data_IF_457673681613
#
_entry.id   IF_457673681613
#
_cell.length_a   1.000
_cell.length_b   1.000
_cell.length_c   1.000
_cell.angle_alpha   90.00
_cell.angle_beta   90.00
_cell.angle_gamma   90.00
#
_symmetry.space_group_name_H-M   'P 1'
#
loop_
_entity.id
_entity.type
_entity.pdbx_description
1 polymer ?
#
# COMPACT_ATOMS: atom_id res chain seq x y z
N UNK A 1 -3.00 23.12 24.74
CA UNK A 1 -3.43 24.03 23.68
C UNK A 1 -2.20 23.58 22.45
N UNK A 2 -2.35 22.10 21.88
CA UNK A 2 -1.85 22.02 21.12
C UNK A 2 -2.26 22.44 19.36
N UNK A 3 -2.00 23.13 19.04
CA UNK A 3 -2.41 23.69 17.27
C UNK A 3 -1.81 21.93 16.54
N UNK A 4 -3.28 21.70 15.76
CA UNK A 4 -2.90 21.21 14.42
C UNK A 4 -2.05 19.88 14.38
N UNK A 5 -1.66 19.30 15.05
CA UNK A 5 -0.94 17.78 14.82
C UNK A 5 -1.57 16.53 14.47
N UNK A 6 -1.58 16.37 13.60
CA UNK A 6 -2.81 15.14 13.30
C UNK A 6 -2.19 13.69 13.89
N UNK A 7 -3.23 13.40 15.03
CA UNK A 7 -2.93 12.09 16.09
C UNK A 7 -2.97 11.36 15.05
N UNK A 8 -1.79 9.90 14.83
CA UNK A 8 -2.57 8.89 14.04
C UNK A 8 -3.55 8.15 14.42
N UNK A 9 -4.02 7.92 15.81
CA UNK A 9 -5.11 7.18 16.00
C UNK A 9 -6.53 7.75 15.63
N UNK A 10 -6.51 9.29 15.84
CA UNK A 10 -7.35 10.21 14.59
C UNK A 10 -7.84 9.91 13.47
N UNK A 11 -6.50 9.69 12.64
CA UNK A 11 -6.26 9.67 11.12
C UNK A 11 -6.66 7.82 10.79
N UNK A 12 -6.27 7.08 11.89
CA UNK A 12 -6.49 6.04 11.72
C UNK A 12 -8.06 5.58 12.08
N UNK A 13 -8.71 6.40 12.97
CA UNK A 13 -10.40 5.68 13.19
C UNK A 13 -11.30 6.70 12.24
N UNK A 14 -10.64 7.74 11.59
CA UNK A 14 -11.20 8.97 11.14
C UNK A 14 -11.01 7.96 8.94
N UNK A 15 -10.15 6.74 9.28
CA UNK A 15 -9.72 5.91 8.21
C UNK A 15 -11.01 4.68 8.15
N UNK A 16 -10.99 4.08 9.40
CA UNK A 16 -11.83 3.06 9.67
C UNK A 16 -13.57 3.36 8.94
N UNK A 17 -13.63 4.50 9.98
CA UNK A 17 -14.74 5.35 9.96
C UNK A 17 -15.41 5.22 8.02
N UNK A 18 -14.66 6.14 7.87
CA UNK A 18 -14.50 6.36 6.27
C UNK A 18 -14.83 5.18 5.25
N UNK A 19 -14.01 4.25 5.73
CA UNK A 19 -13.62 3.02 5.10
C UNK A 19 -15.18 1.96 4.87
N UNK A 20 -15.53 1.80 6.12
CA UNK A 20 -16.85 1.77 6.29
C UNK A 20 -18.04 2.08 5.34
N UNK A 21 -17.79 3.43 5.66
CA UNK A 21 -19.05 4.26 4.89
C UNK A 21 -18.69 3.81 4.01
N UNK A 22 -17.80 3.68 3.03
CA UNK A 22 -17.63 3.56 1.52
C UNK A 22 -18.15 2.03 1.26
N UNK A 23 -17.66 0.98 1.69
CA UNK A 23 -17.66 -0.29 1.90
C UNK A 23 -19.20 -0.25 2.01
N UNK A 24 -19.61 0.11 3.02
CA UNK A 24 -21.57 -0.27 2.99
C UNK A 24 -22.14 0.25 1.82
N UNK A 25 -21.57 1.32 1.80
CA UNK A 25 -22.20 2.20 -0.25
C UNK A 25 -22.01 1.04 -0.78
N UNK A 26 -20.89 0.81 -1.56
CA UNK A 26 -20.58 -0.05 -2.41
C UNK A 26 -21.29 -1.34 -2.52
N UNK A 27 -21.43 -2.27 -1.09
CA UNK A 27 -22.36 -3.03 -1.11
C UNK A 27 -23.63 -3.04 -1.48
N UNK A 28 -24.09 -2.04 -0.72
CA UNK A 28 -25.71 -1.60 -0.80
C UNK A 28 -25.79 -1.47 -2.70
N UNK A 29 -25.57 -0.65 -3.29
CA UNK A 29 -25.14 -0.90 -4.87
C UNK A 29 -24.96 -1.75 -5.45
N UNK A 30 -23.90 -2.84 -5.06
CA UNK A 30 -24.13 -4.16 -5.42
C UNK A 30 -24.84 -5.21 -5.23
N UNK A 31 -25.97 -5.21 -4.74
CA UNK A 31 -26.92 -6.35 -3.98
C UNK A 31 -28.18 -5.64 -4.61
N UNK A 32 -28.06 -4.12 -5.30
CA UNK A 32 -29.50 -3.99 -6.28
C UNK A 32 -29.51 -4.00 -7.98
N UNK A 33 -27.83 -5.31 -8.19
CA UNK A 33 -27.37 -5.17 -9.31
C UNK A 33 -26.64 -6.82 -9.62
N UNK A 34 -27.32 -7.89 -10.12
CA UNK A 34 -26.56 -8.84 -9.87
C UNK A 34 -24.56 -8.68 -10.55
N UNK A 35 -25.10 -8.02 -11.81
CA UNK A 35 -23.74 -7.97 -12.87
C UNK A 35 -22.48 -7.18 -11.99
N UNK A 36 -22.83 -5.99 -11.13
CA UNK A 36 -22.08 -5.37 -9.89
C UNK A 36 -21.54 -6.12 -9.01
N UNK A 37 -22.61 -6.95 -8.41
CA UNK A 37 -21.97 -7.65 -7.36
C UNK A 37 -20.57 -8.81 -8.27
N UNK A 38 -21.13 -9.70 -9.12
CA UNK A 38 -20.48 -10.19 -9.63
C UNK A 38 -18.85 -9.55 -9.91
N UNK A 39 -18.97 -8.44 -10.78
CA UNK A 39 -17.79 -7.48 -11.01
C UNK A 39 -16.84 -7.37 -9.30
N UNK A 40 -17.47 -7.17 -8.47
CA UNK A 40 -17.29 -6.42 -7.00
C UNK A 40 -16.69 -7.85 -6.46
N UNK A 41 -17.21 -9.00 -6.83
CA UNK A 41 -16.41 -10.13 -6.01
C UNK A 41 -14.90 -10.74 -6.64
N UNK A 42 -15.23 -10.35 -7.86
CA UNK A 42 -14.25 -10.68 -8.96
C UNK A 42 -12.60 -9.60 -8.69
N UNK A 43 -12.90 -8.27 -8.30
CA UNK A 43 -12.26 -7.33 -8.04
C UNK A 43 -11.72 -7.77 -6.55
N UNK A 44 -12.31 -8.09 -5.68
CA UNK A 44 -12.23 -8.39 -4.45
C UNK A 44 -10.95 -9.16 -4.05
N UNK A 45 -11.19 -10.13 -5.16
CA UNK A 45 -10.08 -11.55 -5.13
C UNK A 45 -8.57 -10.72 -5.42
N UNK A 46 -8.22 -9.87 -6.20
CA UNK A 46 -7.12 -9.36 -6.58
C UNK A 46 -6.28 -9.86 -7.29
N UNK A 47 -6.21 -9.26 -8.91
CA UNK A 47 -5.33 -9.59 -9.94
C UNK A 47 -4.55 -8.98 -10.68
N UNK A 48 -3.50 -9.52 -11.32
CA UNK A 48 -2.71 -8.80 -12.44
C UNK A 48 -3.03 -8.86 -13.24
N UNK A 49 -3.75 -9.53 -13.62
CA UNK A 49 -4.55 -9.33 -14.82
C UNK A 49 -5.56 -8.45 -15.60
N UNK A 50 -4.15 -7.33 -15.96
CA UNK A 50 -4.96 -5.97 -16.31
C UNK A 50 -5.32 -6.06 -17.89
N UNK A 51 -6.67 -6.27 -18.21
CA UNK A 51 -6.91 -6.46 -19.64
C UNK A 51 -7.17 -4.83 -20.84
N UNK A 52 -6.70 -3.91 -20.04
CA UNK A 52 -6.85 -2.34 -20.30
C UNK A 52 -5.24 -2.01 -20.20
N UNK A 53 -4.60 -1.25 -21.35
CA UNK A 53 -3.06 -0.47 -21.47
C UNK A 53 -3.65 0.64 -21.23
N UNK A 54 -5.15 1.26 -21.78
CA UNK A 54 -5.25 2.24 -21.78
C UNK A 54 -5.36 2.70 -19.91
N UNK A 55 -5.85 2.39 -19.65
CA UNK A 55 -6.24 2.20 -17.84
C UNK A 55 -4.83 2.19 -17.11
N UNK A 56 -4.00 1.44 -17.77
CA UNK A 56 -2.36 1.28 -17.26
C UNK A 56 -1.75 2.86 -17.80
N UNK A 57 -1.71 3.13 -18.67
CA UNK A 57 -1.41 4.50 -19.30
C UNK A 57 -1.86 6.30 -18.25
N UNK A 58 -3.02 5.85 -17.89
CA UNK A 58 -3.45 6.61 -17.15
C UNK A 58 -3.74 7.39 -15.39
N UNK A 59 -3.05 5.68 -14.92
CA UNK A 59 -2.39 5.67 -13.44
C UNK A 59 -0.69 5.18 -13.38
N UNK A 60 -0.20 5.15 -14.38
CA UNK A 60 0.90 5.29 -14.59
C UNK A 60 1.67 6.68 -14.52
N UNK A 61 0.86 7.22 -14.48
CA UNK A 61 1.73 9.27 -14.63
C UNK A 61 1.35 10.05 -13.06
N UNK A 62 0.73 9.48 -11.98
CA UNK A 62 0.36 10.32 -11.33
C UNK A 62 0.95 8.86 -10.21
N UNK A 63 1.12 7.31 -10.16
CA UNK A 63 2.08 6.96 -9.80
C UNK A 63 3.46 7.09 -9.61
N UNK A 64 3.68 7.66 -10.72
CA UNK A 64 5.52 7.62 -10.48
C UNK A 64 5.76 9.24 -10.32
N UNK A 65 4.53 10.40 -10.44
CA UNK A 65 4.71 11.26 -9.67
C UNK A 65 5.04 11.11 -8.00
N UNK A 66 4.02 10.59 -7.73
CA UNK A 66 4.01 10.07 -6.23
C UNK A 66 4.85 9.24 -5.55
N UNK A 67 5.79 8.26 -6.10
CA UNK A 67 6.76 7.57 -5.96
C UNK A 67 8.18 8.61 -5.98
N UNK A 68 8.13 9.65 -6.99
CA UNK A 68 9.34 10.41 -7.26
C UNK A 68 9.45 11.18 -6.47
N UNK A 69 8.01 11.47 -5.30
CA UNK A 69 8.19 12.81 -4.46
C UNK A 69 8.13 11.63 -2.85
N UNK A 70 7.57 10.67 -2.95
CA UNK A 70 8.09 9.59 -1.69
C UNK A 70 9.57 9.87 -1.50
N UNK A 71 10.07 9.24 -2.44
CA UNK A 71 11.72 9.38 -2.74
C UNK A 71 12.56 10.39 -1.68
N UNK A 72 11.58 11.86 -2.53
CA UNK A 72 12.38 12.56 -2.22
C UNK A 72 11.77 13.30 -0.63
N UNK A 73 10.80 12.60 -0.37
CA UNK A 73 10.34 12.85 1.36
C UNK A 73 11.20 11.97 2.28
N UNK A 74 12.16 10.83 1.94
CA UNK A 74 12.71 9.82 2.73
C UNK A 74 13.64 10.63 3.81
N UNK A 75 14.09 12.28 3.44
CA UNK A 75 15.23 12.38 4.38
C UNK A 75 14.11 12.94 5.62
N UNK A 76 12.79 13.68 5.17
CA UNK A 76 12.03 14.35 6.16
C UNK A 76 11.48 13.23 7.14
N UNK A 77 11.23 12.00 6.19
CA UNK A 77 10.87 10.89 6.87
C UNK A 77 11.60 10.46 7.94
N UNK A 78 13.01 10.22 7.53
CA UNK A 78 13.90 9.95 8.38
C UNK A 78 14.00 10.71 9.96
N UNK A 79 13.51 12.01 9.95
CA UNK A 79 13.88 12.69 11.31
C UNK A 79 12.60 12.70 11.71
N UNK A 80 11.45 12.52 11.12
CA UNK A 80 10.47 12.30 11.42
C UNK A 80 10.17 10.64 11.64
N UNK A 81 10.81 9.75 11.37
CA UNK A 81 10.87 8.55 12.88
C UNK A 81 11.57 8.95 14.15
N UNK A 82 12.13 9.63 14.41
CA UNK A 82 12.96 10.10 15.74
C UNK A 82 11.75 11.16 16.43
N UNK A 83 10.48 11.19 16.59
CA UNK A 83 9.79 12.17 16.94
C UNK A 83 9.35 13.03 16.70
N UNK A 84 8.22 13.49 16.47
CA UNK A 84 7.80 15.33 15.85
C UNK A 84 8.46 16.49 16.75
N UNK A 85 8.67 16.16 18.12
CA UNK A 85 9.41 16.95 18.33
C UNK A 85 10.86 17.27 18.23
N UNK A 86 11.59 15.83 18.08
CA UNK A 86 13.46 16.02 17.49
C UNK A 86 13.34 16.54 16.20
N UNK A 87 11.77 16.30 15.29
CA UNK A 87 12.14 16.60 14.08
C UNK A 87 11.76 17.97 13.58
N UNK A 88 11.09 18.62 14.73
CA UNK A 88 10.63 20.35 14.40
C UNK A 88 12.08 20.89 15.01
N UNK A 89 12.56 20.42 16.28
CA UNK A 89 14.28 20.91 16.69
C UNK A 89 15.05 20.33 15.33
N UNK A 90 15.68 19.64 14.54
CA UNK A 90 15.83 19.53 13.68
C UNK A 90 15.46 20.61 12.31
N UNK A 91 14.66 21.21 12.16
CA UNK A 91 14.14 22.24 10.92
C UNK A 91 13.18 21.52 10.40
N UNK A 92 12.84 20.63 10.41
CA UNK A 92 11.42 19.55 10.07
C UNK A 92 10.36 20.06 9.96
N UNK A 93 9.76 20.88 9.19
CA UNK A 93 8.27 21.22 8.58
C UNK A 93 7.39 19.51 9.05
N UNK A 94 7.13 19.54 9.99
CA UNK A 94 6.38 17.85 10.19
C UNK A 94 4.75 17.88 9.83
N UNK A 95 4.31 18.87 10.36
CA UNK A 95 3.18 19.18 8.87
C UNK A 95 2.86 19.04 8.21
N UNK A 96 3.85 19.76 7.00
CA UNK A 96 3.32 19.28 5.90
C UNK A 96 4.29 18.08 5.13
N UNK A 97 5.61 17.82 6.12
CA UNK A 97 6.00 15.93 6.02
C UNK A 97 4.38 15.86 5.50
N UNK A 98 3.79 14.99 6.89
CA UNK A 98 3.00 14.20 6.83
C UNK A 98 1.72 14.55 5.94
N UNK A 99 1.37 15.66 5.56
CA UNK A 99 0.15 15.65 4.75
C UNK A 99 0.64 15.26 3.68
N UNK A 100 2.04 16.04 3.01
CA UNK A 100 2.61 14.95 1.82
C UNK A 100 2.46 14.15 1.61
N UNK A 101 2.99 13.36 2.85
CA UNK A 101 3.25 11.76 2.88
C UNK A 101 1.73 10.94 2.95
N UNK A 102 0.82 11.58 3.09
CA UNK A 102 -0.56 10.87 3.00
C UNK A 102 -1.12 11.47 1.70
N UNK A 103 -1.09 12.33 1.49
CA UNK A 103 -1.40 12.50 0.14
C UNK A 103 -0.86 11.07 -0.85
N UNK A 104 0.29 11.43 -0.68
CA UNK A 104 1.34 10.09 -1.82
C UNK A 104 0.76 8.62 -1.32
N UNK A 105 0.37 8.45 -0.27
CA UNK A 105 0.29 7.17 0.24
C UNK A 105 -1.33 6.99 -0.45
N UNK A 106 -1.86 8.09 0.26
CA UNK A 106 -3.46 7.73 -0.74
C UNK A 106 -3.93 7.89 -2.74
N UNK A 107 -2.78 8.18 -3.34
CA UNK A 107 -2.28 8.21 -4.40
C UNK A 107 -1.93 6.76 -4.83
N UNK A 108 -0.80 6.57 -4.43
CA UNK A 108 -0.18 5.07 -4.67
C UNK A 108 -1.34 3.69 -4.44
N UNK A 109 -1.56 4.16 -2.59
CA UNK A 109 -2.33 3.04 -2.30
C UNK A 109 -3.59 2.89 -3.39
N UNK A 110 -4.10 4.10 -3.47
CA UNK A 110 -5.58 4.40 -4.10
C UNK A 110 -5.79 3.59 -5.64
N UNK A 111 -4.61 4.14 -6.60
CA UNK A 111 -4.25 3.52 -7.64
C UNK A 111 -3.99 2.31 -7.46
N UNK A 112 -2.93 1.84 -7.23
CA UNK A 112 -3.01 0.33 -7.05
C UNK A 112 -4.19 -0.41 -6.45
N UNK A 113 -5.00 -0.44 -5.84
CA UNK A 113 -6.33 -0.99 -5.13
C UNK A 113 -7.31 -1.05 -6.19
N UNK A 114 -7.54 0.15 -6.85
CA UNK A 114 -8.00 0.70 -7.96
C UNK A 114 -8.08 0.00 -9.32
N UNK A 115 -7.28 -0.67 -9.68
CA UNK A 115 -6.50 -1.51 -10.70
C UNK A 115 -6.82 -2.97 -10.33
N UNK A 116 -5.93 -3.42 -9.77
CA UNK A 116 -5.68 -5.14 -9.19
C UNK A 116 -6.65 -5.39 -8.25
N UNK A 117 -7.39 -4.46 -7.22
CA UNK A 117 -8.27 -4.91 -6.20
C UNK A 117 -7.23 -4.75 -5.27
N UNK A 118 -7.80 -5.33 -4.00
CA UNK A 118 -6.63 -5.21 -2.52
C UNK A 118 -6.65 -6.48 -2.48
N UNK A 119 -4.46 -6.49 -2.25
CA UNK A 119 -3.56 -7.22 -1.85
C UNK A 119 -2.94 -7.36 -1.16
N UNK A 120 -3.62 -8.56 0.15
CA UNK A 120 -3.48 -8.48 1.59
C UNK A 120 -1.93 -8.74 1.86
N UNK A 121 -0.83 -8.44 2.70
CA UNK A 121 0.12 -8.52 3.69
C UNK A 121 1.75 -8.11 2.71
N UNK A 122 1.34 -7.60 1.60
CA UNK A 122 2.51 -7.24 0.45
C UNK A 122 3.13 -5.65 1.02
N UNK A 123 2.32 -5.15 1.78
CA UNK A 123 2.55 -3.30 2.50
C UNK A 123 3.06 -3.47 3.34
N UNK A 124 1.90 -4.77 4.00
CA UNK A 124 3.32 -4.82 5.67
C UNK A 124 4.46 -5.43 5.81
N UNK A 125 4.47 -6.71 4.92
CA UNK A 125 5.78 -7.63 4.72
C UNK A 125 7.27 -6.63 4.37
N UNK A 126 6.81 -6.32 2.96
CA UNK A 126 7.95 -5.58 1.93
C UNK A 126 8.63 -4.73 3.00
N UNK A 127 8.15 -3.29 3.18
CA UNK A 127 8.91 -2.79 4.14
C UNK A 127 9.84 -3.21 5.24
N UNK A 128 9.32 -4.14 5.24
CA UNK A 128 9.82 -4.93 7.20
C UNK A 128 10.97 -5.71 6.66
N UNK A 129 10.95 -6.27 5.17
CA UNK A 129 12.41 -6.83 4.67
C UNK A 129 13.16 -6.49 4.21
N UNK A 130 13.11 -4.75 3.10
CA UNK A 130 13.45 -3.59 2.98
C UNK A 130 14.23 -3.41 4.40
N UNK A 131 13.70 -2.99 5.62
CA UNK A 131 14.67 -2.49 6.54
C UNK A 131 15.45 -3.65 7.11
N UNK A 132 15.12 -4.86 7.12
CA UNK A 132 16.28 -5.84 7.66
C UNK A 132 17.29 -6.34 6.63
N UNK A 133 17.04 -5.86 5.15
CA UNK A 133 18.36 -5.97 4.27
C UNK A 133 18.92 -4.18 4.44
N UNK A 134 18.60 -3.69 4.77
CA UNK A 134 19.44 -2.27 4.10
C UNK A 134 19.23 -1.24 5.45
N UNK A 135 18.54 -1.95 6.37
CA UNK A 135 18.67 -1.14 7.32
C UNK A 135 17.15 0.04 7.62
N UNK A 136 17.05 1.19 8.74
CA UNK A 136 15.91 1.69 8.72
C UNK A 136 15.79 2.75 8.08
N UNK A 137 17.68 3.46 7.82
CA UNK A 137 16.97 4.62 6.93
C UNK A 137 15.89 4.53 5.23
N UNK A 138 15.20 5.29 5.51
CA UNK A 138 13.96 5.69 3.80
C UNK A 138 14.37 5.89 2.79
N UNK A 139 16.03 6.33 2.49
CA UNK A 139 16.75 6.68 1.49
C UNK A 139 17.14 5.14 0.77
N UNK A 140 17.25 4.08 1.94
CA UNK A 140 17.38 2.89 0.89
C UNK A 140 16.40 2.27 1.55
N UNK A 141 15.39 2.08 2.18
CA UNK A 141 14.91 1.15 1.53
C UNK A 141 13.51 1.33 1.40
N UNK A 142 13.02 2.90 1.07
CA UNK A 142 12.05 2.86 -0.17
C UNK A 142 11.96 2.64 -1.42
N UNK A 143 13.51 2.75 -1.83
CA UNK A 143 13.86 2.13 -3.59
C UNK A 143 14.11 0.53 -3.05
N UNK A 144 14.99 0.06 -2.30
CA UNK A 144 14.53 -1.37 -2.28
C UNK A 144 13.01 -1.71 -2.07
N UNK A 145 12.18 -1.19 -1.48
CA UNK A 145 10.69 -1.69 -1.27
C UNK A 145 10.08 -1.39 -2.66
N UNK A 146 10.29 -0.09 -3.26
CA UNK A 146 10.00 0.14 -4.66
C UNK A 146 9.85 -0.93 -5.90
N UNK A 147 11.41 -1.85 -5.28
CA UNK A 147 11.47 -2.98 -6.84
C UNK A 147 11.60 -3.57 -6.14
N UNK A 148 11.21 -4.55 -4.86
CA UNK A 148 11.35 -5.27 -4.52
C UNK A 148 9.33 -5.87 -4.67
N UNK A 149 8.80 -5.23 -4.54
CA UNK A 149 7.89 -5.39 -3.80
C UNK A 149 6.82 -5.99 -5.53
N UNK A 150 7.10 -5.72 -6.57
CA UNK A 150 6.82 -5.84 -7.79
C UNK A 150 7.16 -7.29 -8.34
N UNK A 151 8.55 -7.23 -7.65
CA UNK A 151 9.01 -8.44 -8.12
C UNK A 151 8.77 -9.76 -7.32
N UNK A 152 8.10 -9.42 -6.10
CA UNK A 152 7.58 -10.16 -5.68
C UNK A 152 6.05 -10.70 -6.06
N UNK A 153 5.67 -10.09 -6.43
CA UNK A 153 3.84 -9.92 -6.80
C UNK A 153 4.43 -10.51 -8.34
N UNK A 154 5.11 -10.60 -8.71
CA UNK A 154 5.45 -10.98 -10.55
C UNK A 154 5.73 -12.45 -10.10
N UNK A 155 7.17 -12.95 -9.02
CA UNK A 155 6.80 -14.33 -8.85
C UNK A 155 5.48 -14.82 -8.11
N UNK A 156 5.34 -13.97 -7.45
CA UNK A 156 3.53 -14.75 -6.77
C UNK A 156 2.40 -15.01 -7.85
N UNK A 157 2.38 -14.49 -8.75
CA UNK A 157 1.49 -14.19 -10.38
C UNK A 157 1.84 -15.62 -11.28
N UNK A 158 3.32 -15.26 -11.07
CA UNK A 158 3.81 -17.30 -12.04
C UNK A 158 3.61 -18.15 -11.37
N UNK A 159 4.18 -17.88 -9.64
CA UNK A 159 3.75 -19.32 -9.24
C UNK A 159 2.55 -19.73 -8.87
N UNK A 160 1.23 -18.96 -9.11
CA UNK A 160 -0.13 -18.99 -9.20
C UNK A 160 -0.54 -19.96 -10.29
N UNK A 161 0.01 -19.48 -11.11
CA UNK A 161 -0.05 -19.61 -13.02
C UNK A 161 0.46 -21.03 -13.19
N UNK A 162 1.71 -21.54 -12.38
CA UNK A 162 1.89 -22.33 -12.53
C UNK A 162 1.32 -23.73 -11.92
N UNK A 163 0.90 -23.79 -10.50
CA UNK A 163 0.85 -24.31 -9.40
C UNK A 163 -0.72 -24.84 -9.91
N UNK A 164 -1.85 -24.01 -10.20
CA UNK A 164 -3.22 -24.57 -10.76
C UNK A 164 -3.61 -24.32 -12.17
N UNK A 165 -3.83 -25.37 -12.79
CA UNK A 165 -4.65 -25.04 -14.45
C UNK A 165 -5.99 -24.21 -13.74
N UNK A 166 -6.05 -23.32 -13.94
CA UNK A 166 -7.40 -22.47 -13.99
C UNK A 166 -7.73 -20.92 -12.94
N UNK A 167 -5.70 -20.78 -13.06
CA UNK A 167 -5.21 -19.13 -12.64
C UNK A 167 -5.73 -18.69 -10.98
N UNK A 168 -4.62 -19.56 -10.23
CA UNK A 168 -5.18 -19.05 -8.72
C UNK A 168 -4.74 -17.19 -8.91
N UNK A 169 -5.19 -16.60 -8.41
CA UNK A 169 -5.00 -14.92 -7.88
C UNK A 169 -3.90 -14.68 -7.22
N UNK A 170 -3.23 -13.72 -8.07
CA UNK A 170 -2.41 -13.30 -6.89
C UNK A 170 -2.25 -13.20 -5.33
N UNK A 171 -3.55 -12.25 -5.02
CA UNK A 171 -3.64 -12.30 -3.57
C UNK A 171 -3.95 -13.25 -2.83
N UNK A 172 -4.56 -14.77 -3.00
CA UNK A 172 -4.23 -15.81 -2.66
C UNK A 172 -3.03 -16.36 -2.35
N UNK A 173 -1.81 -16.63 -3.26
CA UNK A 173 -0.61 -16.73 -3.36
C UNK A 173 0.39 -16.12 -2.52
N UNK A 174 0.02 -14.30 -2.57
CA UNK A 174 0.72 -13.52 -1.64
C UNK A 174 0.40 -13.73 -0.58
N UNK A 175 -0.87 -14.13 0.26
CA UNK A 175 -1.51 -14.45 1.09
C UNK A 175 -0.80 -15.47 1.94
N UNK A 176 -0.66 -16.64 1.08
CA UNK A 176 -0.42 -17.94 1.73
C UNK A 176 1.62 -17.67 1.91
N UNK A 177 2.00 -16.64 1.23
CA UNK A 177 3.70 -16.52 1.41
C UNK A 177 3.81 -15.38 2.30
N UNK A 178 2.92 -14.83 2.60
CA UNK A 178 2.80 -13.32 3.13
C UNK A 178 2.60 -13.56 4.47
N UNK A 179 1.79 -14.22 4.81
CA UNK A 179 1.24 -14.89 6.57
C UNK A 179 2.49 -15.28 6.98
N UNK A 180 3.14 -16.35 6.66
CA UNK A 180 3.89 -16.87 7.09
C UNK A 180 5.05 -16.60 7.34
N UNK A 181 5.60 -15.39 6.51
CA UNK A 181 6.84 -14.97 6.38
C UNK A 181 6.97 -13.36 7.19
N UNK A 182 5.41 -12.73 7.58
CA UNK A 182 5.24 -12.00 8.48
C UNK A 182 5.24 -12.51 9.69
N UNK A 183 4.99 -13.26 9.98
CA UNK A 183 4.97 -14.26 11.59
C UNK A 183 6.45 -14.54 12.03
N UNK A 184 6.89 -14.75 11.09
CA UNK A 184 8.70 -15.31 11.04
C UNK A 184 9.31 -14.17 11.73
N UNK A 185 9.26 -12.78 10.72
CA UNK A 185 9.72 -11.62 11.26
C UNK A 185 9.36 -11.21 11.57
N UNK A 186 7.95 -11.14 12.98
CA UNK A 186 7.85 -10.18 13.96
C UNK A 186 8.09 -11.33 14.94
N UNK A 187 8.20 -12.75 15.11
CA UNK A 187 8.94 -13.07 15.85
C UNK A 187 10.50 -13.18 16.41
N UNK A 188 11.65 -12.61 15.53
CA UNK A 188 12.45 -12.69 15.46
C UNK A 188 13.17 -11.18 15.85
N UNK A 189 12.19 -9.55 16.32
CA UNK A 189 12.05 -8.73 16.57
C UNK A 189 11.83 -8.69 18.06
#
# INVERSE_FOLDING_TARGET
>A
QGGGQLSPVRLTLAGVALGAVLEGLSTGIALLNPDVYDQLRFWQAGSLDIRSLQTLKVVLVPVLIAAAVALFLSRALNSLSLGSDTATALGSKVARTQFIGLLVITVLCGSATAIVGPIAFIGLMMPHMARWLVGADHRWSLPVTLLATPALLLFADVLGRLLVPGELRVSVVSAFIGAPVLIWLVRRQ
#
